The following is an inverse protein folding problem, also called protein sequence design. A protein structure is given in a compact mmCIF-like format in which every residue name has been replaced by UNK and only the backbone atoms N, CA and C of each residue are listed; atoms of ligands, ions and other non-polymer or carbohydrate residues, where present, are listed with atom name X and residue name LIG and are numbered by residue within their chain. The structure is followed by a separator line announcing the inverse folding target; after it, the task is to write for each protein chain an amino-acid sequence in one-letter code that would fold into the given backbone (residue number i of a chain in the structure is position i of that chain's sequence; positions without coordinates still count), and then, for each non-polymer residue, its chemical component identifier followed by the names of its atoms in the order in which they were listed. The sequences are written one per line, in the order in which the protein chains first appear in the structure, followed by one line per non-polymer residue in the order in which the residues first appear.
data_IF_942002166915
#
_entry.id   IF_942002166915
#
_cell.length_a   1.000
_cell.length_b   1.000
_cell.length_c   1.000
_cell.angle_alpha   90.00
_cell.angle_beta   90.00
_cell.angle_gamma   90.00
#
_symmetry.space_group_name_H-M   'P 1'
#
loop_
_entity.id
_entity.type
_entity.pdbx_description
1 polymer ?
#
# COMPACT_ATOMS: atom_id res chain seq x y z
N UNK A 1 1.61 5.38 22.20
CA UNK A 1 0.69 6.14 21.63
C UNK A 1 -0.27 5.79 21.75
N UNK A 2 -1.28 4.77 21.81
CA UNK A 2 -2.21 3.84 21.92
C UNK A 2 -2.82 3.94 22.73
N UNK A 3 -2.31 3.71 24.28
CA UNK A 3 -2.35 4.10 25.68
C UNK A 3 -2.71 5.53 25.97
N UNK A 4 -1.72 6.36 25.36
CA UNK A 4 -1.73 7.25 25.46
C UNK A 4 -3.22 8.39 25.46
N UNK A 5 -3.77 8.09 24.22
CA UNK A 5 -4.95 8.80 24.10
C UNK A 5 -5.91 8.14 24.80
N UNK A 6 -6.29 6.37 25.25
CA UNK A 6 -7.42 6.10 25.42
C UNK A 6 -7.16 6.01 27.31
N UNK A 7 -6.36 5.73 27.86
CA UNK A 7 -6.32 5.49 29.69
C UNK A 7 -5.68 5.02 30.05
N UNK A 8 -4.64 6.08 29.59
CA UNK A 8 -2.73 6.24 30.88
C UNK A 8 -2.34 5.10 31.56
N UNK A 9 -3.01 3.77 31.60
CA UNK A 9 -2.65 2.62 32.16
C UNK A 9 -2.67 0.91 31.08
N UNK A 10 -1.18 0.65 31.55
CA UNK A 10 -1.10 -0.51 30.65
C UNK A 10 -2.29 -1.88 30.85
N UNK A 11 -2.48 -2.15 29.33
CA UNK A 11 -3.59 -3.29 29.93
C UNK A 11 -5.19 -3.28 29.25
N UNK A 12 -5.34 -2.21 29.19
CA UNK A 12 -6.53 -1.75 28.82
C UNK A 12 -6.95 -2.18 27.21
N UNK A 13 -8.09 -2.58 26.92
CA UNK A 13 -8.43 -3.26 25.84
C UNK A 13 -9.36 -2.66 24.99
N UNK A 14 -10.00 -1.21 25.40
CA UNK A 14 -11.29 -0.57 24.56
C UNK A 14 -10.87 1.01 24.12
N UNK A 15 -10.39 1.00 23.13
CA UNK A 15 -10.51 1.81 22.31
C UNK A 15 -11.65 2.22 21.62
N UNK A 16 -12.01 3.61 21.75
CA UNK A 16 -13.69 3.98 21.23
C UNK A 16 -13.36 3.95 19.45
N UNK A 17 -12.32 4.45 19.17
CA UNK A 17 -12.06 4.71 17.47
C UNK A 17 -10.71 3.73 17.16
N UNK A 18 -11.32 2.81 15.87
CA UNK A 18 -10.00 2.18 15.31
C UNK A 18 -8.86 2.79 15.08
N UNK A 19 -8.01 2.05 14.90
CA UNK A 19 -6.45 3.12 14.93
C UNK A 19 -6.22 3.37 13.61
N UNK A 20 -7.01 2.65 12.46
CA UNK A 20 -6.83 2.68 11.30
C UNK A 20 -7.78 3.93 10.44
N UNK A 21 -8.47 4.56 11.45
CA UNK A 21 -9.62 5.83 11.78
C UNK A 21 -8.29 6.82 12.13
N UNK A 22 -8.27 6.76 13.19
CA UNK A 22 -7.48 7.54 14.36
C UNK A 22 -5.62 7.68 13.05
N UNK A 23 -5.16 6.99 12.34
CA UNK A 23 -4.28 7.39 11.50
C UNK A 23 -4.47 7.90 10.21
N UNK A 24 -5.75 8.09 9.72
CA UNK A 24 -6.14 9.21 8.45
C UNK A 24 -6.01 10.54 8.39
N UNK A 25 -5.44 11.35 7.61
CA UNK A 25 -5.56 12.93 7.66
C UNK A 25 -6.60 13.34 8.20
N UNK A 26 -6.53 14.66 8.92
CA UNK A 26 -7.23 15.08 9.45
C UNK A 26 -8.68 15.63 8.53
N UNK A 27 -8.37 16.04 7.35
CA UNK A 27 -9.03 15.91 6.24
C UNK A 27 -10.04 14.93 5.89
N UNK A 28 -9.90 13.91 6.23
CA UNK A 28 -10.21 12.48 6.21
C UNK A 28 -11.13 12.19 7.81
N UNK A 29 -11.27 12.85 8.49
CA UNK A 29 -11.87 12.75 9.60
C UNK A 29 -10.94 11.84 10.89
N UNK A 30 -9.21 11.66 10.37
CA UNK A 30 -8.73 11.18 11.53
C UNK A 30 -7.84 12.17 12.52
N UNK A 31 -6.84 12.02 12.64
CA UNK A 31 -6.02 12.56 13.57
C UNK A 31 -4.68 13.03 12.90
N UNK A 32 -4.53 12.24 11.86
CA UNK A 32 -2.88 12.85 11.27
C UNK A 32 -2.22 11.59 11.91
N UNK A 33 -2.39 11.00 12.99
CA UNK A 33 -0.93 10.02 13.54
C UNK A 33 -0.67 9.05 12.49
N UNK A 34 0.68 8.87 12.51
CA UNK A 34 0.88 8.56 11.55
C UNK A 34 1.43 6.65 11.81
N UNK A 35 0.54 5.49 11.47
CA UNK A 35 0.65 4.52 12.01
C UNK A 35 1.89 3.46 11.65
N UNK A 36 2.91 3.06 12.78
CA UNK A 36 3.93 2.50 12.47
C UNK A 36 3.78 1.31 11.40
N UNK A 37 2.86 0.38 11.35
CA UNK A 37 2.69 -0.48 10.55
C UNK A 37 2.43 0.30 9.41
N UNK A 38 1.91 1.22 8.67
CA UNK A 38 1.75 1.52 7.34
C UNK A 38 3.27 2.02 7.30
N UNK A 39 3.83 3.52 7.90
CA UNK A 39 5.31 3.89 7.74
C UNK A 39 6.61 2.32 7.60
N UNK A 40 6.23 1.32 8.54
CA UNK A 40 7.14 0.21 8.01
C UNK A 40 7.13 -0.55 6.59
N UNK A 41 5.20 -0.92 6.49
CA UNK A 41 5.11 -1.58 5.01
C UNK A 41 5.84 -0.25 3.53
N UNK A 42 5.62 1.24 3.84
CA UNK A 42 6.10 2.11 2.81
C UNK A 42 7.37 2.03 2.55
N UNK A 43 8.41 1.92 3.69
CA UNK A 43 9.83 2.07 4.06
C UNK A 43 10.12 0.58 3.08
N UNK A 44 9.48 -0.29 3.72
CA UNK A 44 9.58 -2.10 2.81
C UNK A 44 9.32 -1.87 1.49
N UNK A 45 8.53 -1.10 0.97
CA UNK A 45 7.98 -0.67 -0.74
C UNK A 45 9.34 0.12 -1.25
N UNK A 46 9.95 0.81 -0.33
CA UNK A 46 10.64 1.76 -0.94
C UNK A 46 12.03 1.01 -1.16
N UNK A 47 12.26 0.14 -0.49
CA UNK A 47 13.62 -1.08 -0.47
C UNK A 47 13.17 -1.88 -1.77
N UNK A 48 11.98 -2.44 -1.81
CA UNK A 48 11.85 -3.15 -3.28
C UNK A 48 12.18 -2.09 -4.59
N UNK A 49 11.74 -0.87 -4.35
CA UNK A 49 11.79 0.28 -5.28
C UNK A 49 13.20 -0.27 -5.33
N UNK A 50 14.23 0.35 -4.74
CA UNK A 50 15.89 0.26 -5.11
C UNK A 50 16.07 -0.69 -5.60
N UNK A 51 15.98 -1.90 -4.71
CA UNK A 51 16.56 -3.34 -5.73
C UNK A 51 15.87 -3.39 -7.08
N UNK A 52 14.44 -2.89 -7.42
CA UNK A 52 13.84 -3.15 -9.07
C UNK A 52 14.72 -2.35 -9.76
N UNK A 53 14.94 -0.78 -9.04
CA UNK A 53 15.53 0.08 -10.03
C UNK A 53 17.20 -0.09 -10.46
N UNK A 54 17.85 -0.99 -9.26
CA UNK A 54 19.39 -1.34 -9.43
C UNK A 54 19.93 -0.06 -10.16
N UNK A 55 20.34 1.08 -9.63
CA UNK A 55 20.60 2.23 -10.37
C UNK A 55 22.38 2.34 -10.07
N UNK A 56 22.75 1.09 -9.33
CA UNK A 56 23.90 0.93 -8.59
C UNK A 56 24.98 1.58 -8.21
N UNK A 57 23.98 2.57 -7.29
CA UNK A 57 24.18 3.87 -6.32
C UNK A 57 24.21 2.94 -4.61
N UNK A 58 23.72 2.13 -4.70
CA UNK A 58 23.32 0.98 -3.34
C UNK A 58 24.33 -0.19 -3.23
N UNK A 59 25.44 -0.23 -2.38
CA UNK A 59 26.36 -1.35 -2.49
C UNK A 59 25.54 -2.45 -1.75
N UNK A 60 24.62 -2.08 -1.15
CA UNK A 60 23.57 -3.30 -0.65
C UNK A 60 22.72 -4.05 -1.95
N UNK A 61 22.18 -2.84 -2.64
CA UNK A 61 21.42 -3.32 -3.76
C UNK A 61 22.46 -4.47 -4.57
N UNK A 62 23.41 -3.78 -5.11
CA UNK A 62 24.22 -5.06 -5.39
C UNK A 62 24.58 -6.05 -5.35
N UNK A 63 25.01 -5.73 -3.80
CA UNK A 63 25.03 -7.00 -2.96
C UNK A 63 23.83 -8.33 -3.11
N UNK A 64 22.16 -7.35 -2.71
CA UNK A 64 21.28 -8.22 -2.74
C UNK A 64 21.10 -9.13 -4.52
N UNK A 65 21.29 -8.03 -5.65
CA UNK A 65 21.29 -8.30 -7.30
C UNK A 65 22.18 -9.84 -7.04
N UNK A 66 23.44 -9.66 -6.87
CA UNK A 66 24.40 -10.73 -7.08
C UNK A 66 24.37 -12.24 -6.35
N UNK A 67 24.66 -12.08 -5.03
CA UNK A 67 24.23 -12.89 -4.00
C UNK A 67 22.92 -14.07 -3.26
N UNK A 68 21.62 -12.79 -3.35
CA UNK A 68 20.85 -13.07 -3.39
C UNK A 68 19.84 -13.38 -4.28
N UNK A 69 19.16 -12.53 -5.55
CA UNK A 69 18.43 -13.01 -5.93
C UNK A 69 19.51 -13.50 -7.76
N UNK A 70 20.81 -13.62 -7.76
CA UNK A 70 21.27 -14.85 -8.35
C UNK A 70 20.81 -14.33 -9.93
N UNK A 71 19.44 -15.38 -10.42
CA UNK A 71 19.38 -15.94 -11.88
C UNK A 71 17.48 -15.41 -11.89
N UNK A 72 17.31 -14.80 -10.56
CA UNK A 72 15.88 -14.68 -10.44
C UNK A 72 15.39 -12.97 -10.04
N UNK A 73 14.37 -12.60 -10.48
CA UNK A 73 13.88 -10.92 -9.88
C UNK A 73 13.81 -11.16 -8.57
N UNK A 74 13.12 -9.75 -8.53
CA UNK A 74 12.48 -9.71 -6.64
C UNK A 74 10.64 -9.90 -6.93
N UNK A 75 10.79 -10.54 -8.53
CA UNK A 75 9.25 -10.95 -8.19
C UNK A 75 8.95 -12.55 -8.43
N UNK A 76 9.94 -13.46 -8.97
CA UNK A 76 10.04 -14.97 -8.58
C UNK A 76 10.85 -15.75 -8.14
N UNK A 77 11.51 -15.09 -7.40
CA UNK A 77 12.83 -15.45 -5.97
C UNK A 77 11.58 -15.70 -5.19
N UNK A 78 12.65 -17.36 -4.81
CA UNK A 78 11.63 -17.83 -3.74
C UNK A 78 12.62 -17.58 -2.38
N UNK A 79 11.62 -17.18 -1.59
CA UNK A 79 12.10 -16.22 0.20
C UNK A 79 11.83 -17.39 0.82
N UNK A 80 11.65 -18.46 0.70
CA UNK A 80 11.24 -19.80 1.73
C UNK A 80 12.89 -19.56 2.84
N UNK A 81 14.02 -19.03 2.36
CA UNK A 81 15.45 -19.72 2.65
C UNK A 81 15.65 -18.25 3.38
N UNK A 82 14.91 -17.29 3.34
CA UNK A 82 14.74 -15.76 3.90
C UNK A 82 14.87 -15.60 5.64
N UNK A 83 15.53 -14.46 5.84
CA UNK A 83 15.10 -13.82 6.71
C UNK A 83 13.86 -13.49 7.39
N UNK A 84 13.38 -13.49 8.54
CA UNK A 84 12.15 -12.94 8.87
C UNK A 84 11.57 -11.45 8.01
N UNK A 85 12.49 -10.36 7.98
CA UNK A 85 12.19 -9.09 7.57
C UNK A 85 12.33 -9.47 6.03
N UNK A 86 13.38 -10.46 5.64
CA UNK A 86 13.09 -10.70 3.65
C UNK A 86 11.73 -11.13 3.54
N UNK A 87 11.22 -12.33 4.71
CA UNK A 87 9.91 -12.79 3.96
C UNK A 87 8.91 -11.87 4.03
N UNK A 88 8.73 -11.14 5.73
CA UNK A 88 7.87 -9.98 5.33
C UNK A 88 7.64 -8.76 3.82
N UNK A 89 9.26 -8.36 3.48
CA UNK A 89 9.02 -7.46 2.73
C UNK A 89 8.45 -8.02 1.63
N UNK A 90 9.03 -9.78 0.64
CA UNK A 90 8.60 -10.21 0.18
C UNK A 90 6.68 -10.51 -0.24
N UNK A 91 6.25 -10.58 1.29
CA UNK A 91 4.79 -10.61 1.22
C UNK A 91 4.20 -9.07 0.53
N UNK A 92 5.05 -8.21 0.89
CA UNK A 92 4.09 -7.05 0.09
C UNK A 92 4.09 -7.16 -1.29
N UNK A 93 5.08 -7.91 -2.48
CA UNK A 93 5.27 -7.73 -3.66
C UNK A 93 3.83 -7.44 -4.60
N UNK A 94 2.90 -8.11 -4.01
CA UNK A 94 1.06 -7.78 -4.65
C UNK A 94 1.31 -6.49 -4.33
N UNK A 95 1.40 -6.00 -3.26
CA UNK A 95 1.22 -4.40 -3.28
C UNK A 95 1.63 -3.44 -4.66
N UNK A 96 3.10 -4.51 -4.06
CA UNK A 96 4.53 -3.32 -5.07
C UNK A 96 4.15 -3.30 -5.96
N UNK A 97 3.61 -4.31 -7.04
CA UNK A 97 3.13 -4.83 -8.54
C UNK A 97 2.38 -3.44 -8.55
N UNK A 98 0.93 -3.19 -7.63
CA UNK A 98 0.12 -2.50 -8.40
C UNK A 98 0.98 -0.59 -8.65
N UNK A 99 1.92 -0.56 -7.67
CA UNK A 99 2.61 0.68 -7.66
C UNK A 99 3.91 0.80 -8.92
N UNK A 100 4.35 -0.26 -9.57
CA UNK A 100 4.96 -0.44 -10.42
C UNK A 100 4.32 -0.33 -11.94
N UNK A 101 4.79 0.59 -12.67
CA UNK A 101 4.43 0.86 -14.10
C UNK A 101 6.00 0.39 -15.11
N UNK A 102 5.57 -0.89 -15.66
CA UNK A 102 6.78 -0.80 -17.10
C UNK A 102 6.34 -0.23 -17.56
N UNK A 103 7.60 0.42 -18.38
CA UNK A 103 7.29 1.16 -19.99
C UNK A 103 8.37 0.07 -20.73
N UNK A 104 7.87 -0.07 -21.84
CA UNK A 104 8.25 -1.02 -22.78
C UNK A 104 8.93 -0.60 -23.74
N UNK A 105 10.00 -0.50 -24.02
CA UNK A 105 10.80 0.09 -25.16
C UNK A 105 11.59 -0.84 -26.29
N UNK A 106 12.52 -0.74 -26.32
CA UNK A 106 13.50 -2.22 -27.07
C UNK A 106 13.36 -3.13 -26.56
N UNK A 107 12.56 -3.43 -25.03
CA UNK A 107 12.61 -4.83 -24.30
C UNK A 107 13.90 -5.32 -24.10
N UNK A 108 15.42 -4.45 -24.23
CA UNK A 108 16.44 -5.46 -23.92
C UNK A 108 16.68 -5.37 -22.32
N UNK A 109 16.24 -4.66 -21.55
CA UNK A 109 16.40 -4.54 -20.20
C UNK A 109 15.76 -5.48 -19.29
N UNK A 110 14.65 -5.95 -19.55
CA UNK A 110 13.77 -6.77 -19.15
C UNK A 110 13.48 -8.27 -19.48
N UNK A 111 13.52 -8.95 -18.26
CA UNK A 111 13.06 -10.71 -18.51
C UNK A 111 11.96 -10.61 -18.91
N UNK A 112 11.70 -11.35 -19.93
CA UNK A 112 10.41 -11.69 -21.05
C UNK A 112 9.78 -12.68 -19.73
N UNK A 113 10.11 -13.11 -18.77
CA UNK A 113 9.12 -14.48 -18.21
C UNK A 113 9.33 -14.14 -16.40
N UNK A 114 10.30 -13.25 -15.62
CA UNK A 114 10.50 -13.23 -14.54
C UNK A 114 10.04 -11.63 -14.06
N UNK A 115 10.44 -10.98 -15.37
CA UNK A 115 9.72 -8.99 -14.80
C UNK A 115 7.95 -9.26 -14.63
N UNK A 116 7.41 -8.39 -13.76
CA UNK A 116 6.16 -7.92 -14.00
C UNK A 116 5.74 -7.34 -14.92
N UNK A 117 6.02 -6.62 -16.25
CA UNK A 117 5.54 -5.90 -17.27
C UNK A 117 4.40 -5.97 -17.67
N UNK A 118 3.43 -7.70 -17.49
CA UNK A 118 2.08 -7.73 -17.40
C UNK A 118 1.35 -7.26 -16.08
N UNK A 119 0.24 -6.49 -16.22
CA UNK A 119 -0.56 -6.16 -15.41
C UNK A 119 -0.88 -7.29 -14.38
N UNK A 120 -1.20 -8.63 -14.68
CA UNK A 120 -1.41 -9.68 -13.62
C UNK A 120 -0.05 -10.46 -13.51
N UNK A 121 1.66 -9.65 -13.30
CA UNK A 121 2.83 -10.48 -12.76
C UNK A 121 3.66 -10.96 -13.79
N UNK A 122 4.46 -11.33 -13.20
CA UNK A 122 5.46 -12.40 -14.02
C UNK A 122 5.20 -13.31 -14.93
N UNK A 123 4.96 -13.44 -16.11
CA UNK A 123 4.47 -14.71 -17.01
C UNK A 123 5.18 -16.56 -17.00
N UNK A 124 6.05 -16.15 -15.46
CA UNK A 124 6.48 -17.75 -15.59
C UNK A 124 5.62 -17.95 -14.19
N UNK A 125 4.91 -17.32 -13.59
CA UNK A 125 3.97 -17.44 -12.63
C UNK A 125 2.54 -17.82 -12.87
N UNK A 126 1.93 -17.17 -14.24
CA UNK A 126 0.81 -17.08 -14.52
C UNK A 126 0.82 -18.35 -15.80
N UNK A 127 1.99 -18.62 -16.30
CA UNK A 127 1.76 -19.52 -17.53
C UNK A 127 2.83 -20.26 -17.34
N UNK A 128 2.43 -21.09 -16.20
CA UNK A 128 4.06 -22.24 -16.26
C UNK A 128 4.72 -23.08 -17.09
N UNK A 129 3.95 -23.36 -18.33
CA UNK A 129 4.22 -24.05 -19.12
C UNK A 129 4.97 -22.63 -20.68
N UNK A 130 4.44 -21.57 -20.66
CA UNK A 130 4.62 -20.29 -21.88
C UNK A 130 6.37 -20.93 -21.99
N UNK A 131 7.25 -21.06 -21.67
CA UNK A 131 8.53 -21.25 -21.78
C UNK A 131 8.89 -22.24 -22.66
N UNK A 132 7.57 -23.52 -22.34
CA UNK A 132 8.09 -24.95 -22.99
C UNK A 132 7.54 -25.04 -24.81
N UNK A 133 6.56 -23.85 -24.84
CA UNK A 133 5.39 -23.85 -25.68
C UNK A 133 6.17 -22.65 -26.63
N UNK A 134 6.43 -21.78 -26.29
CA UNK A 134 7.26 -20.52 -27.23
C UNK A 134 8.86 -20.90 -27.72
N UNK A 135 9.21 -21.89 -26.98
CA UNK A 135 10.23 -22.83 -27.21
C UNK A 135 11.54 -21.50 -26.56
N UNK A 136 10.99 -20.20 -25.81
CA UNK A 136 11.77 -19.44 -25.09
C UNK A 136 12.47 -19.58 -23.69
N UNK A 137 13.51 -19.80 -23.50
CA UNK A 137 13.83 -19.56 -22.35
C UNK A 137 13.31 -18.94 -20.94
N UNK A 138 13.65 -19.17 -19.78
CA UNK A 138 13.42 -18.63 -18.40
C UNK A 138 14.35 -16.81 -18.59
N UNK A 139 15.14 -17.13 -18.86
CA UNK A 139 16.35 -16.41 -19.27
C UNK A 139 16.32 -15.17 -20.67
N UNK A 140 15.21 -15.47 -20.89
CA UNK A 140 14.75 -14.88 -22.36
C UNK A 140 14.60 -13.02 -22.10
N UNK A 141 15.19 -12.64 -22.78
CA UNK A 141 14.79 -10.80 -22.38
C UNK A 141 13.36 -10.51 -23.25
N UNK A 142 12.72 -9.76 -22.77
CA UNK A 142 11.27 -9.50 -23.68
C UNK A 142 11.69 -8.77 -25.26
N UNK A 143 13.18 -8.38 -25.41
CA UNK A 143 13.05 -7.93 -26.99
C UNK A 143 12.91 -9.22 -27.88
N UNK A 144 13.32 -10.34 -27.26
CA UNK A 144 12.63 -11.81 -28.19
C UNK A 144 11.96 -11.54 -29.06
N UNK A 145 10.41 -11.37 -28.38
CA UNK A 145 9.35 -10.82 -28.82
C UNK A 145 9.26 -9.80 -29.28
N UNK A 146 9.79 -8.95 -29.51
CA UNK A 146 9.61 -7.59 -29.46
C UNK A 146 10.19 -7.25 -31.43
N UNK A 147 9.66 -7.16 -32.28
CA UNK A 147 10.32 -6.74 -33.85
C UNK A 147 10.04 -5.26 -34.36
N UNK A 148 10.72 -4.40 -34.85
CA UNK A 148 10.36 -2.82 -35.33
C UNK A 148 8.76 -2.56 -34.65
N UNK A 149 9.05 -2.53 -33.27
CA UNK A 149 7.96 -1.87 -32.45
C UNK A 149 7.03 -2.43 -32.21
N UNK A 150 6.66 -3.84 -32.45
CA UNK A 150 5.83 -4.49 -32.73
C UNK A 150 6.15 -5.66 -31.40
N UNK A 151 4.86 -6.68 -31.40
CA UNK A 151 4.80 -7.86 -30.72
C UNK A 151 5.06 -8.69 -31.81
N UNK A 152 5.89 -10.09 -31.68
CA UNK A 152 6.04 -10.99 -32.36
C UNK A 152 6.48 -11.74 -31.72
N UNK A 153 5.17 -12.76 -30.95
CA UNK A 153 5.10 -14.37 -30.82
C UNK A 153 4.95 -14.99 -31.61
N UNK A 154 5.82 -16.73 -31.11
CA UNK A 154 5.27 -17.73 -32.03
C UNK A 154 3.97 -17.69 -32.37
N UNK A 155 3.71 -17.96 -33.48
CA UNK A 155 2.36 -18.16 -33.78
C UNK A 155 1.85 -20.04 -32.92
N UNK A 156 1.07 -19.43 -32.15
CA UNK A 156 0.99 -20.93 -31.63
C UNK A 156 -0.63 -21.20 -31.19
N UNK A 157 -1.57 -22.09 -31.09
CA UNK A 157 -2.85 -22.61 -31.16
C UNK A 157 -3.06 -22.97 -29.16
N UNK A 158 -1.56 -22.57 -28.92
CA UNK A 158 -1.93 -22.92 -27.67
C UNK A 158 -2.60 -22.33 -26.54
N UNK A 159 -3.57 -22.34 -25.58
CA UNK A 159 -3.92 -21.08 -24.99
C UNK A 159 -3.20 -20.31 -23.78
N UNK A 160 -1.93 -21.03 -23.45
CA UNK A 160 -1.44 -19.51 -22.73
C UNK A 160 -0.96 -18.85 -24.00
N UNK A 161 -0.58 -18.98 -24.74
CA UNK A 161 0.01 -18.04 -26.01
C UNK A 161 -1.20 -17.17 -26.27
N UNK A 162 -2.45 -17.70 -26.50
CA UNK A 162 -3.54 -17.08 -26.75
C UNK A 162 -3.68 -15.68 -25.36
N UNK A 163 -3.64 -16.54 -24.44
CA UNK A 163 -4.02 -15.98 -22.92
C UNK A 163 -3.14 -14.80 -22.58
N UNK A 164 -1.61 -14.61 -23.26
CA UNK A 164 -0.38 -13.90 -23.00
C UNK A 164 -1.02 -12.71 -24.10
N UNK A 165 -0.82 -13.19 -25.55
CA UNK A 165 -1.14 -12.07 -26.18
C UNK A 165 -2.42 -11.38 -26.58
N UNK A 166 -3.77 -11.81 -25.74
CA UNK A 166 -5.09 -11.05 -25.40
C UNK A 166 -4.57 -9.59 -25.32
N UNK A 167 -3.78 -9.70 -24.21
CA UNK A 167 -3.34 -8.70 -23.07
C UNK A 167 -2.00 -7.92 -22.97
N UNK A 168 -1.26 -7.72 -23.98
CA UNK A 168 -0.77 -7.30 -24.77
C UNK A 168 -0.71 -5.50 -24.21
N UNK A 169 0.62 -4.88 -23.26
CA UNK A 169 0.54 -3.49 -23.22
C UNK A 169 1.20 -2.58 -24.30
N UNK A 170 1.10 -1.67 -24.84
CA UNK A 170 1.22 -0.76 -25.92
C UNK A 170 3.22 -0.43 -25.70
N UNK A 171 3.60 -0.27 -26.78
CA UNK A 171 4.84 -0.43 -26.81
C UNK A 171 5.47 1.10 -27.08
N UNK A 172 6.40 1.40 -26.36
CA UNK A 172 6.77 2.98 -26.36
C UNK A 172 8.14 3.13 -27.35
N UNK A 173 7.68 3.80 -28.72
CA UNK A 173 8.20 4.01 -29.70
C UNK A 173 9.78 4.67 -29.30
N UNK A 174 10.60 3.99 -30.21
CA UNK A 174 11.64 4.79 -30.04
C UNK A 174 12.79 5.07 -28.20
N UNK A 175 12.02 4.50 -27.21
CA UNK A 175 12.75 4.53 -26.06
C UNK A 175 13.18 3.69 -25.72
N UNK A 176 14.36 3.64 -24.57
CA UNK A 176 15.08 2.38 -24.03
C UNK A 176 13.88 2.02 -22.91
N UNK A 177 14.10 1.07 -22.69
CA UNK A 177 13.07 0.46 -21.08
C UNK A 177 13.48 1.41 -19.95
N UNK A 178 12.12 1.50 -19.30
CA UNK A 178 12.30 1.95 -18.26
C UNK A 178 11.18 1.68 -17.12
N UNK A 179 11.47 1.82 -15.81
CA UNK A 179 10.22 1.61 -14.46
C UNK A 179 10.19 2.94 -13.88
N UNK A 180 8.96 3.23 -14.03
CA UNK A 180 8.06 4.29 -13.28
C UNK A 180 7.36 4.16 -11.83
N UNK A 181 7.48 4.86 -11.06
CA UNK A 181 6.42 4.40 -9.55
C UNK A 181 5.01 5.19 -10.47
N UNK A 182 4.10 4.87 -10.06
CA UNK A 182 2.42 5.55 -10.16
C UNK A 182 2.03 6.58 -9.25
N UNK A 183 2.49 7.34 -9.32
CA UNK A 183 2.77 9.00 -8.72
C UNK A 183 2.83 9.78 -10.14
N UNK A 184 2.35 10.99 -9.26
CA UNK A 184 2.49 12.38 -10.75
C UNK A 184 4.13 12.32 -11.37
N UNK A 185 5.02 12.05 -10.55
CA UNK A 185 5.85 12.58 -10.73
C UNK A 185 6.84 11.36 -11.51
N UNK A 186 6.15 10.24 -11.27
CA UNK A 186 6.78 8.80 -11.99
C UNK A 186 8.04 8.26 -10.81
N UNK A 187 7.87 9.18 -10.42
CA UNK A 187 8.92 8.78 -9.00
C UNK A 187 8.50 8.21 -7.38
N UNK A 188 8.94 7.01 -7.09
CA UNK A 188 8.85 6.80 -5.60
C UNK A 188 9.34 7.89 -4.74
N UNK A 189 7.79 8.23 -4.08
CA UNK A 189 7.88 9.08 -3.15
C UNK A 189 6.78 8.74 -1.78
N UNK A 190 7.21 8.34 -0.21
CA UNK A 190 6.79 7.78 0.60
C UNK A 190 4.90 8.07 0.84
N UNK A 191 5.08 9.13 0.35
CA UNK A 191 3.36 9.65 0.61
C UNK A 191 2.65 8.78 -0.69
N UNK A 192 3.36 8.77 -1.83
CA UNK A 192 2.45 7.94 -2.75
C UNK A 192 2.39 6.12 -2.83
N UNK A 193 3.46 6.19 -1.69
CA UNK A 193 3.30 4.65 -1.31
C UNK A 193 2.21 4.19 -0.05
N UNK A 194 2.39 5.10 0.90
CA UNK A 194 1.06 5.41 1.64
C UNK A 194 -0.30 5.39 1.14
N UNK A 195 -0.29 6.37 0.22
CA UNK A 195 -1.80 6.17 -0.72
C UNK A 195 -1.88 4.79 -0.97
N UNK A 196 -0.78 4.35 -1.23
CA UNK A 196 -1.30 2.85 -2.18
C UNK A 196 -1.65 1.89 -1.14
N UNK A 197 -0.86 1.94 0.19
CA UNK A 197 -1.19 1.44 1.65
C UNK A 197 -2.76 1.56 2.18
N UNK A 198 -3.02 2.70 1.80
CA UNK A 198 -4.56 3.27 3.12
C UNK A 198 -5.06 4.22 1.49
N UNK A 199 -5.91 3.55 0.51
CA UNK A 199 -6.66 4.32 0.05
C UNK A 199 -7.30 5.53 0.56
N UNK A 200 -7.10 6.78 0.04
CA UNK A 200 -7.74 8.30 0.63
C UNK A 200 -9.22 7.52 0.10
N UNK A 201 -10.07 8.58 1.93
CA UNK A 201 -11.36 8.44 1.92
C UNK A 201 -11.87 9.89 1.89
N UNK A 202 -13.38 10.38 1.40
CA UNK A 202 -14.03 11.57 1.19
C UNK A 202 -13.50 12.11 2.38
N UNK A 203 -13.29 13.83 1.85
CA UNK A 203 -12.74 14.74 2.66
C UNK A 203 -14.27 14.90 2.90
N UNK A 204 -14.15 15.29 5.07
CA UNK A 204 -15.10 15.57 5.79
C UNK A 204 -15.22 17.06 5.88
N UNK A 205 -16.27 18.11 5.90
CA UNK A 205 -16.45 19.28 6.05
C UNK A 205 -15.93 19.89 7.57
N UNK A 206 -16.30 19.14 8.45
CA UNK A 206 -16.06 19.37 9.80
C UNK A 206 -14.18 19.32 10.67
N UNK A 207 -13.42 18.81 8.99
CA UNK A 207 -11.99 18.57 10.13
C UNK A 207 -11.36 20.73 9.89
N UNK A 208 -11.91 21.56 9.64
CA UNK A 208 -11.72 22.69 9.84
C UNK A 208 -11.71 23.20 11.15
N UNK A 209 -12.62 22.31 11.93
CA UNK A 209 -13.05 22.30 13.38
C UNK A 209 -11.84 22.29 13.89
N UNK A 210 -11.32 21.05 13.80
CA UNK A 210 -9.93 20.84 14.67
C UNK A 210 -8.65 21.17 14.00
N UNK A 211 -8.50 22.04 13.05
CA UNK A 211 -7.27 23.17 12.75
C UNK A 211 -7.42 24.18 13.09
N UNK A 212 -8.95 24.51 13.63
CA UNK A 212 -8.84 25.71 14.29
C UNK A 212 -7.63 26.47 15.57
N UNK A 213 -8.12 27.53 16.56
CA UNK A 213 -7.22 27.64 17.63
C UNK A 213 -7.13 27.04 18.71
N UNK A 214 -7.50 25.60 19.00
CA UNK A 214 -7.59 25.10 20.00
C UNK A 214 -5.70 25.03 19.87
N UNK A 215 -5.27 25.57 21.15
CA UNK A 215 -3.83 25.95 21.45
C UNK A 215 -3.69 24.69 22.64
N UNK A 216 -4.58 24.20 22.69
CA UNK A 216 -4.38 22.81 24.10
C UNK A 216 -4.76 21.28 23.29
N UNK A 217 -3.93 20.66 22.63
CA UNK A 217 -4.56 19.47 22.24
C UNK A 217 -4.98 18.44 22.47
N UNK A 218 -5.50 18.46 24.12
CA UNK A 218 -6.48 18.26 24.81
C UNK A 218 -8.08 18.25 24.21
N UNK A 219 -8.34 19.77 23.97
CA UNK A 219 -9.68 20.16 23.74
C UNK A 219 -9.91 20.09 22.51
N UNK A 220 -8.80 19.51 21.25
CA UNK A 220 -9.30 19.28 19.72
C UNK A 220 -9.43 17.89 19.38
N UNK A 221 -8.69 16.82 20.56
CA UNK A 221 -8.92 15.37 20.68
C UNK A 221 -10.89 15.10 21.43
N UNK A 222 -10.91 16.31 22.43
CA UNK A 222 -12.45 16.21 22.88
C UNK A 222 -13.37 16.46 21.78
N UNK A 223 -13.26 17.69 21.17
CA UNK A 223 -14.12 17.57 19.99
C UNK A 223 -13.88 16.71 19.14
N UNK A 224 -13.01 16.15 18.81
CA UNK A 224 -12.98 15.12 17.52
C UNK A 224 -13.81 14.10 17.85
N UNK A 225 -13.50 13.70 19.14
CA UNK A 225 -14.40 12.55 19.93
C UNK A 225 -15.69 12.28 20.26
N UNK A 226 -16.58 14.17 20.30
CA UNK A 226 -17.87 14.68 20.50
C UNK A 226 -18.21 14.43 19.14
N UNK A 227 -17.64 14.80 17.87
CA UNK A 227 -18.10 15.03 16.44
C UNK A 227 -18.08 13.34 15.78
N UNK A 228 -17.56 12.25 16.88
CA UNK A 228 -17.55 11.36 16.07
C UNK A 228 -18.83 10.28 16.93
N UNK A 229 -19.36 11.07 17.81
CA UNK A 229 -20.68 10.59 18.94
C UNK A 229 -19.28 9.28 19.59
N UNK A 230 -18.18 9.48 20.20
CA UNK A 230 -17.58 8.45 20.92
C UNK A 230 -17.46 8.76 22.14
N UNK A 231 -17.68 9.93 23.08
CA UNK A 231 -17.81 10.57 24.16
C UNK A 231 -18.19 9.56 24.97
N UNK A 232 -17.93 9.57 26.55
CA UNK A 232 -18.36 8.38 27.19
C UNK A 232 -19.66 9.03 27.67
N UNK A 233 -20.97 8.74 27.22
CA UNK A 233 -22.46 9.06 27.65
C UNK A 233 -23.31 7.96 28.14
N UNK A 234 -24.14 8.03 28.97
CA UNK A 234 -24.83 7.20 29.61
C UNK A 234 -25.46 6.16 28.68
N UNK A 235 -25.95 6.82 27.18
CA UNK A 235 -26.36 6.17 26.15
C UNK A 235 -25.12 4.91 25.57
N UNK A 236 -24.24 4.44 25.97
CA UNK A 236 -23.09 4.02 25.70
C UNK A 236 -23.42 2.13 26.48
N UNK A 237 -23.05 1.00 25.86
CA UNK A 237 -23.46 0.04 26.34
C UNK A 237 -21.80 0.09 27.38
N UNK A 238 -20.93 0.65 27.00
CA UNK A 238 -19.75 0.58 28.15
C UNK A 238 -19.80 1.45 29.31
N UNK A 239 -19.94 2.44 29.54
CA UNK A 239 -20.88 3.57 30.59
C UNK A 239 -21.38 2.68 31.51
N UNK A 240 -21.06 2.67 32.43
CA UNK A 240 -21.35 2.11 33.71
C UNK A 240 -23.15 3.20 34.31
N UNK A 241 -24.78 2.78 33.92
CA UNK A 241 -25.55 3.55 34.39
C UNK A 241 -25.74 3.75 34.95
N UNK A 242 -25.64 5.66 35.71
CA UNK A 242 -25.93 5.92 36.58
C UNK A 242 -27.52 6.17 36.63
N UNK A 243 -28.51 6.02 38.29
CA UNK A 243 -29.70 5.86 38.17
C UNK A 243 -30.33 7.30 38.29
N UNK A 244 -29.78 8.61 38.02
CA UNK A 244 -30.38 9.81 38.33
C UNK A 244 -30.39 10.65 36.75
N UNK A 245 -30.17 10.40 35.83
CA UNK A 245 -30.01 11.24 34.64
C UNK A 245 -28.75 11.65 34.16
N UNK A 246 -29.48 12.57 33.31
CA UNK A 246 -28.13 14.09 33.13
C UNK A 246 -27.92 15.03 34.03
N UNK A 247 -26.58 14.84 34.55
CA UNK A 247 -26.53 15.94 35.66
C UNK A 247 -26.85 17.43 35.50
N UNK A 248 -26.43 17.67 34.06
CA UNK A 248 -26.31 19.06 33.42
C UNK A 248 -28.09 19.30 33.53
N UNK A 249 -28.54 18.60 33.37
CA UNK A 249 -30.35 18.74 33.12
C UNK A 249 -31.15 18.41 34.63
N UNK A 250 -30.79 18.43 35.63
CA UNK A 250 -31.04 17.86 37.12
C UNK A 250 -31.69 16.73 36.64
N UNK A 251 -31.87 15.23 35.57
CA UNK A 251 -31.97 14.39 35.47
C UNK A 251 -33.33 14.39 34.65
N UNK A 252 -33.48 15.39 34.41
CA UNK A 252 -35.05 15.70 33.38
C UNK A 252 -34.44 14.88 31.90
N UNK A 253 -33.70 14.29 31.64
CA UNK A 253 -33.21 13.10 30.31
C UNK A 253 -31.88 12.63 30.35
N UNK A 254 -31.63 11.86 29.38
CA UNK A 254 -30.64 10.99 29.75
C UNK A 254 -29.64 11.52 29.23
N UNK A 255 -28.80 11.19 29.31
CA UNK A 255 -27.02 11.90 28.95
C UNK A 255 -26.27 11.06 27.81
N UNK A 256 -26.98 11.41 26.64
CA UNK A 256 -27.12 10.84 25.48
C UNK A 256 -26.37 12.01 24.89
N UNK A 257 -25.81 11.56 23.92
CA UNK A 257 -24.56 12.55 22.63
C UNK A 257 -25.30 13.50 22.14
N UNK A 258 -26.63 13.37 21.81
CA UNK A 258 -27.58 14.31 20.91
C UNK A 258 -28.20 15.66 22.59
N UNK A 259 -28.11 14.95 23.59
CA UNK A 259 -28.77 15.76 24.47
C UNK A 259 -27.54 16.67 25.18
N UNK A 260 -26.52 15.95 24.89
CA UNK A 260 -25.42 17.25 25.30
C UNK A 260 -25.04 18.28 24.53
N UNK A 261 -25.18 17.95 22.99
CA UNK A 261 -24.28 18.77 21.70
C UNK A 261 -25.22 19.00 20.50
N UNK A 262 -26.39 18.36 20.50
CA UNK A 262 -27.44 18.64 19.42
C UNK A 262 -28.80 18.50 19.98
#
# INVERSE_FOLDING_TARGET
MRQFLWHGSVGSRNAKVAWAWISKPKEEGGLGIRSLTTTNQALMLKQLWRILQNDGTSIWVDWVQRYRLRNSTIWTFNGALGSWGWKKMLKLRHLFQRGVIYKIGDGSSFSLWQDAWDERGPLCLIFPRGPEVTGLPLTSSLSSVIQNNQWCWPASTDTDIIGITSHLPPLQSSAADCISWRSSSGDFTFQAAVSLIQPTTPRVSWYVLLQGNFKIPRHGFILWMAILGKLSTMDKPWVPRAENGCVLCGGLFDETHDHLFF
#
